data_IF_131636001335
#
_entry.id   IF_131636001335
#
_cell.length_a   1.000
_cell.length_b   1.000
_cell.length_c   1.000
_cell.angle_alpha   90.00
_cell.angle_beta   90.00
_cell.angle_gamma   90.00
#
_symmetry.space_group_name_H-M   'P 1'
#
loop_
_entity.id
_entity.type
_entity.pdbx_description
1 polymer ?
#
# COMPACT_ATOMS: atom_id res chain seq x y z
N UNK A 1 -16.58 1.59 -6.80
CA UNK A 1 -15.21 1.32 -6.47
C UNK A 1 -14.38 0.07 -6.83
N UNK A 2 -13.34 1.12 -7.49
CA UNK A 2 -12.04 0.02 -9.00
C UNK A 2 -11.41 -0.60 -7.62
N UNK A 3 -10.43 -1.81 -8.08
CA UNK A 3 -9.65 -2.09 -7.11
C UNK A 3 -8.81 -1.23 -6.75
N UNK A 4 -8.04 -0.38 -7.94
CA UNK A 4 -7.05 0.55 -7.66
C UNK A 4 -7.43 1.99 -6.69
N UNK A 5 -8.63 1.88 -6.32
CA UNK A 5 -9.28 3.07 -5.72
C UNK A 5 -9.16 2.56 -4.69
N UNK A 6 -9.56 1.00 -4.12
CA UNK A 6 -9.50 0.88 -2.63
C UNK A 6 -7.68 0.62 -2.37
N UNK A 7 -7.01 0.03 -2.90
CA UNK A 7 -5.59 0.28 -2.87
C UNK A 7 -5.47 1.84 -2.15
N UNK A 8 -5.46 2.28 -3.18
CA UNK A 8 -5.50 4.09 -3.23
C UNK A 8 -5.69 4.47 -1.54
N UNK A 9 -6.94 4.30 -1.40
CA UNK A 9 -7.24 4.85 -0.51
C UNK A 9 -6.74 4.52 0.52
N UNK A 10 -6.32 3.09 1.06
CA UNK A 10 -5.61 2.51 2.15
C UNK A 10 -4.16 3.00 2.30
N UNK A 11 -3.32 3.19 0.91
CA UNK A 11 -2.47 4.02 1.00
C UNK A 11 -2.06 5.07 1.77
N UNK A 12 -3.22 6.62 0.99
CA UNK A 12 -3.74 7.43 1.65
C UNK A 12 -3.75 7.65 3.27
N UNK A 13 -4.58 6.66 3.47
CA UNK A 13 -4.89 6.23 5.07
C UNK A 13 -3.44 6.17 6.09
N UNK A 14 -2.38 5.48 5.35
CA UNK A 14 -1.46 4.97 5.49
C UNK A 14 -0.38 6.59 5.83
N UNK A 15 -0.41 7.05 4.46
CA UNK A 15 0.00 8.20 4.13
C UNK A 15 0.30 9.15 5.27
N UNK A 16 -1.45 9.52 5.39
CA UNK A 16 -2.32 11.18 6.10
C UNK A 16 -2.19 10.64 7.35
N UNK A 17 -2.50 9.64 8.08
CA UNK A 17 -3.15 9.22 9.79
C UNK A 17 -2.15 8.44 10.34
N UNK A 18 -2.00 8.42 11.56
CA UNK A 18 -1.54 7.38 12.54
C UNK A 18 -1.97 6.27 12.49
N UNK A 19 -3.30 5.84 12.23
CA UNK A 19 -4.43 5.02 12.29
C UNK A 19 -4.79 4.65 10.91
N UNK A 20 -4.33 3.23 10.24
CA UNK A 20 -5.45 3.03 8.96
C UNK A 20 -6.07 1.83 9.41
N UNK A 21 -7.33 1.01 8.30
CA UNK A 21 -8.14 0.17 8.70
C UNK A 21 -7.61 -1.16 8.08
N UNK A 22 -6.54 -1.04 7.48
CA UNK A 22 -5.45 -2.38 7.10
C UNK A 22 -3.95 -1.82 7.48
N UNK A 23 -3.69 -3.05 8.00
CA UNK A 23 -2.45 -2.91 8.33
C UNK A 23 -1.14 -3.05 6.44
N UNK A 24 -0.26 -2.68 6.46
CA UNK A 24 0.76 -2.48 5.21
C UNK A 24 0.74 -4.06 4.87
N UNK A 25 0.84 -5.13 5.44
CA UNK A 25 1.19 -6.32 4.97
C UNK A 25 -0.18 -6.94 4.60
N UNK A 26 -1.31 -6.46 5.03
CA UNK A 26 -2.68 -7.08 4.39
C UNK A 26 -2.86 -6.11 3.10
N UNK A 27 -1.99 -5.11 3.11
CA UNK A 27 -2.24 -3.98 1.88
C UNK A 27 -1.36 -5.05 0.46
N UNK A 28 -0.30 -5.02 1.11
CA UNK A 28 0.59 -5.72 0.21
C UNK A 28 -0.02 -7.27 -0.44
N UNK A 29 -0.22 -8.11 0.49
CA UNK A 29 -1.33 -8.84 -0.14
C UNK A 29 -2.56 -8.66 -1.15
N UNK A 30 -3.18 -7.98 -0.86
CA UNK A 30 -4.38 -7.43 -1.98
C UNK A 30 -3.72 -6.72 -3.43
N UNK A 31 -2.50 -5.83 -2.88
CA UNK A 31 -1.66 -5.38 -4.22
C UNK A 31 -1.31 -6.58 -5.03
N UNK A 32 -1.13 -8.08 -4.62
CA UNK A 32 -0.30 -9.16 -4.93
C UNK A 32 -1.27 -10.12 -5.45
N UNK A 33 -2.34 -10.09 -4.81
CA UNK A 33 -3.45 -10.24 -5.56
C UNK A 33 -3.87 -9.98 -6.93
N UNK A 34 -4.19 -8.34 -6.60
CA UNK A 34 -5.03 -7.50 -7.57
C UNK A 34 -4.13 -7.46 -8.57
N UNK A 35 -2.69 -7.89 -8.69
CA UNK A 35 -1.84 -7.94 -9.81
C UNK A 35 -1.91 -9.00 -10.50
N UNK A 36 -1.82 -10.32 -9.45
CA UNK A 36 -2.14 -11.57 -10.24
C UNK A 36 -3.52 -11.74 -11.17
N UNK A 37 -4.34 -11.60 -10.99
CA UNK A 37 -5.62 -11.72 -11.63
C UNK A 37 -5.75 -10.72 -11.99
N UNK A 38 -5.06 -9.34 -12.44
CA UNK A 38 -4.69 -8.30 -13.69
C UNK A 38 -6.17 -7.26 -13.45
N UNK A 39 -5.79 -7.19 -11.77
CA UNK A 39 -7.14 -6.20 -11.80
C UNK A 39 -6.81 -4.56 -11.37
N UNK A 40 -5.16 -4.53 -12.23
CA UNK A 40 -4.58 -3.01 -11.91
C UNK A 40 -3.84 -3.29 -13.46
N UNK A 41 -3.52 -2.27 -13.35
CA UNK A 41 -2.17 -2.13 -14.90
C UNK A 41 -1.08 -1.98 -14.15
N UNK A 42 -0.30 -2.09 -15.29
CA UNK A 42 1.33 -2.48 -14.83
C UNK A 42 1.58 -1.00 -14.49
N UNK A 43 1.57 0.25 -14.84
CA UNK A 43 1.45 1.01 -14.61
C UNK A 43 0.90 1.61 -13.11
N UNK A 44 -0.56 0.88 -12.59
CA UNK A 44 -0.80 1.21 -11.54
C UNK A 44 -0.33 0.56 -10.45
N UNK A 45 0.38 -0.69 -10.35
CA UNK A 45 0.94 -1.52 -9.89
C UNK A 45 1.92 -0.85 -9.40
N UNK A 46 3.31 -0.41 -10.58
CA UNK A 46 4.34 0.17 -9.99
C UNK A 46 4.23 1.31 -9.22
N UNK A 47 2.59 2.05 -9.40
CA UNK A 47 2.89 3.45 -8.42
C UNK A 47 2.80 3.09 -7.44
N UNK A 48 1.76 1.81 -7.01
CA UNK A 48 1.16 1.61 -5.59
C UNK A 48 2.61 0.86 -4.56
N UNK A 49 3.10 -0.31 -5.57
CA UNK A 49 4.21 -0.86 -5.01
C UNK A 49 5.51 0.10 -4.44
N UNK A 50 5.80 1.55 -5.51
CA UNK A 50 6.33 2.29 -4.78
C UNK A 50 6.24 3.05 -3.71
N UNK A 51 4.62 3.54 -3.34
CA UNK A 51 4.40 4.09 -2.29
C UNK A 51 3.97 3.02 -1.19
N UNK A 52 3.95 1.98 -1.33
CA UNK A 52 3.79 0.87 -0.05
C UNK A 52 5.20 0.59 0.20
N UNK A 53 6.42 0.79 -0.03
CA UNK A 53 7.45 0.84 -0.22
C UNK A 53 8.02 1.56 0.93
N UNK A 54 7.88 2.96 0.40
CA UNK A 54 8.21 4.01 0.67
C UNK A 54 7.31 3.85 2.29
N UNK A 55 6.49 3.43 2.60
CA UNK A 55 5.74 3.35 3.92
C UNK A 55 6.50 2.17 4.56
N UNK A 56 6.86 1.16 3.91
CA UNK A 56 7.55 0.56 4.96
C UNK A 56 9.17 0.41 5.73
N UNK A 57 9.61 1.53 4.51
CA UNK A 57 10.82 1.97 4.76
C UNK A 57 10.57 3.37 6.03
N UNK A 58 9.55 4.21 5.95
CA UNK A 58 8.64 4.82 7.26
C UNK A 58 9.10 4.33 8.47
N UNK A 59 8.32 3.07 8.60
CA UNK A 59 7.87 2.02 9.56
C UNK A 59 9.29 1.75 10.10
N UNK A 60 10.07 0.97 9.46
CA UNK A 60 11.44 0.84 9.72
C UNK A 60 12.21 1.56 10.73
N UNK A 61 12.23 2.94 9.98
CA UNK A 61 12.79 4.22 10.09
C UNK A 61 12.04 4.47 11.54
N UNK A 62 11.18 4.49 11.87
CA UNK A 62 10.28 4.71 13.03
C UNK A 62 10.79 3.49 14.12
N UNK A 63 11.26 2.36 13.72
CA UNK A 63 11.07 1.58 14.92
C UNK A 63 12.80 1.60 15.57
N UNK A 64 13.40 1.80 14.33
CA UNK A 64 14.78 2.18 14.92
C UNK A 64 15.14 3.21 15.69
N UNK A 65 14.26 4.31 15.58
CA UNK A 65 14.69 4.97 16.53
C UNK A 65 14.22 4.62 18.16
N UNK A 66 13.33 3.65 18.67
CA UNK A 66 12.54 3.40 19.57
C UNK A 66 14.01 1.99 20.06
#
# INVERSE_FOLDING_TARGET
>A
MTVYEKIDKVLREHENYKYATRSLDSLSEYIDWAWKFRKITPEQKDEVCDRICALYDREIALMKRS
#
